data_IF_403990965299
#
_entry.id   IF_403990965299
#
_cell.length_a   1.000
_cell.length_b   1.000
_cell.length_c   1.000
_cell.angle_alpha   90.00
_cell.angle_beta   90.00
_cell.angle_gamma   90.00
#
_symmetry.space_group_name_H-M   'P 1'
#
loop_
_entity.id
_entity.type
_entity.pdbx_description
1 polymer ?
#
# COMPACT_ATOMS: atom_id res chain seq x y z
N UNK A 1 17.72 1.09 19.32
CA UNK A 1 17.29 1.78 19.43
C UNK A 1 15.69 2.26 19.69
N UNK A 2 15.17 2.85 20.53
CA UNK A 2 14.42 3.21 21.19
C UNK A 2 13.52 4.08 20.05
N UNK A 3 13.87 4.30 18.71
CA UNK A 3 13.20 5.34 18.30
C UNK A 3 11.93 4.91 17.65
N UNK A 4 11.40 4.12 17.92
CA UNK A 4 9.94 3.09 17.40
C UNK A 4 9.32 3.22 18.43
N UNK A 5 9.84 3.21 20.06
CA UNK A 5 8.91 3.77 21.14
C UNK A 5 8.19 4.87 21.03
N UNK A 6 9.15 5.91 20.59
CA UNK A 6 8.18 6.89 20.48
C UNK A 6 7.88 7.77 19.01
N UNK A 7 7.69 6.59 18.31
CA UNK A 7 6.71 6.95 17.17
C UNK A 7 5.59 6.29 17.65
N UNK A 8 4.94 7.74 17.20
CA UNK A 8 3.06 7.27 17.42
C UNK A 8 2.38 7.46 16.30
N UNK A 9 1.90 6.75 15.79
CA UNK A 9 0.86 6.81 14.19
C UNK A 9 -0.78 6.92 14.84
N UNK A 10 -1.11 7.05 13.80
CA UNK A 10 -2.69 7.78 14.26
C UNK A 10 -3.03 6.57 13.70
N UNK A 11 -2.83 5.75 12.56
CA UNK A 11 -3.32 4.33 11.32
C UNK A 11 -2.13 4.22 11.13
N UNK A 12 -2.31 2.73 11.32
CA UNK A 12 -1.72 1.77 10.73
C UNK A 12 -2.53 0.85 10.36
N UNK A 13 -1.68 0.90 8.76
CA UNK A 13 -2.34 -0.19 7.99
C UNK A 13 -1.41 -1.27 7.82
N UNK A 14 -2.21 -2.94 7.97
CA UNK A 14 -1.25 -3.79 8.00
C UNK A 14 -1.49 -4.02 6.57
N UNK A 15 -0.41 -4.83 5.37
CA UNK A 15 -0.76 -4.76 4.57
C UNK A 15 -0.84 -3.87 3.36
N UNK A 16 0.17 -4.16 2.42
CA UNK A 16 0.77 -2.62 1.26
C UNK A 16 0.18 -2.80 0.03
N UNK A 17 -0.93 -3.70 0.19
CA UNK A 17 -1.96 -4.15 -1.12
C UNK A 17 -2.63 -2.66 -1.56
N UNK A 18 -3.03 -2.76 -2.73
CA UNK A 18 -4.09 -1.55 -2.88
C UNK A 18 -4.85 -1.28 -2.42
N UNK A 19 -5.66 -2.17 -1.22
CA UNK A 19 -6.20 -1.61 -0.06
C UNK A 19 -5.77 -0.60 0.85
N UNK A 20 -4.88 -1.49 1.39
CA UNK A 20 -4.29 -0.69 2.20
C UNK A 20 -3.75 0.48 1.99
N UNK A 21 -2.84 0.66 0.68
CA UNK A 21 -2.45 1.92 0.37
C UNK A 21 -3.23 3.09 0.01
N UNK A 22 -4.64 2.30 -0.54
CA UNK A 22 -5.70 3.68 -0.59
C UNK A 22 -6.12 4.11 0.80
N UNK A 23 -6.08 3.25 1.89
CA UNK A 23 -6.52 3.78 3.35
C UNK A 23 -5.23 4.60 3.69
N UNK A 24 -4.03 4.13 3.24
CA UNK A 24 -2.79 5.35 3.96
C UNK A 24 -3.12 6.55 3.17
N UNK A 25 -3.23 6.56 1.77
CA UNK A 25 -3.61 7.74 1.12
C UNK A 25 -4.66 8.85 1.97
N UNK A 26 -5.95 8.08 2.41
CA UNK A 26 -6.95 9.07 3.09
C UNK A 26 -7.01 9.15 4.37
N UNK A 27 -6.20 8.51 5.14
CA UNK A 27 -5.55 9.08 6.48
C UNK A 27 -4.32 9.96 6.07
N UNK A 28 -3.52 10.03 5.24
CA UNK A 28 -2.96 11.13 5.13
C UNK A 28 -3.40 11.99 5.01
N UNK A 29 -4.24 12.87 3.87
CA UNK A 29 -5.16 13.40 3.63
C UNK A 29 -5.34 13.68 4.55
N UNK A 30 -6.30 13.28 5.52
CA UNK A 30 -6.85 13.45 6.77
C UNK A 30 -5.97 14.27 7.75
N UNK A 31 -4.62 14.13 7.37
CA UNK A 31 -3.89 14.84 8.23
C UNK A 31 -3.15 13.83 9.38
N UNK A 32 -3.42 12.64 8.99
CA UNK A 32 -2.83 11.90 10.29
C UNK A 32 -1.14 11.62 10.14
N UNK A 33 -0.78 10.71 10.78
CA UNK A 33 0.59 10.28 10.94
C UNK A 33 0.02 8.65 10.34
N UNK A 34 0.74 8.44 9.58
CA UNK A 34 0.30 6.89 9.12
C UNK A 34 1.25 5.85 8.87
N UNK A 35 1.39 4.93 9.25
CA UNK A 35 2.57 3.81 8.74
C UNK A 35 2.09 2.77 8.06
N UNK A 36 2.51 2.08 6.95
CA UNK A 36 2.02 0.86 6.23
C UNK A 36 3.12 -0.27 6.58
N UNK A 37 2.51 -1.49 6.93
CA UNK A 37 3.43 -2.41 7.30
C UNK A 37 3.15 -3.76 6.57
N UNK A 38 4.37 -4.25 5.43
CA UNK A 38 3.73 -5.80 4.92
C UNK A 38 4.90 -6.85 5.39
N UNK A 39 4.67 -8.03 5.56
CA UNK A 39 5.17 -9.19 5.32
C UNK A 39 6.22 -9.65 4.39
N UNK A 40 5.89 -8.92 3.11
CA UNK A 40 6.11 -9.30 1.93
C UNK A 40 6.70 -8.05 1.39
N UNK A 41 7.01 -8.06 0.40
CA UNK A 41 7.05 -6.67 -0.78
C UNK A 41 5.91 -5.85 -0.73
N UNK A 42 5.93 -4.66 -1.51
CA UNK A 42 4.94 -3.87 -2.02
C UNK A 42 4.09 -4.61 -2.89
N UNK A 43 2.80 -4.60 -2.73
CA UNK A 43 1.71 -5.20 -3.40
C UNK A 43 2.26 -6.71 -3.58
N UNK A 44 2.53 -7.28 -2.21
CA UNK A 44 3.10 -8.81 -2.28
C UNK A 44 2.09 -9.81 -3.56
N UNK A 45 0.96 -9.73 -3.21
CA UNK A 45 0.38 -10.59 -4.27
C UNK A 45 0.09 -10.15 -5.51
N UNK A 46 0.36 -8.85 -5.74
CA UNK A 46 0.14 -9.00 -7.41
C UNK A 46 1.62 -9.36 -8.09
N UNK A 47 2.62 -9.10 -6.75
CA UNK A 47 4.17 -9.57 -7.31
C UNK A 47 4.69 -11.32 -7.70
N UNK A 48 3.62 -11.81 -6.69
CA UNK A 48 3.20 -13.71 -6.62
C UNK A 48 1.96 -13.85 -8.30
N UNK A 49 1.70 -12.81 -8.71
CA UNK A 49 0.62 -13.45 -10.06
C UNK A 49 1.71 -13.88 -10.99
N UNK A 50 1.65 -14.69 -11.55
CA UNK A 50 2.00 -15.04 -13.59
C UNK A 50 2.52 -13.69 -14.03
N UNK A 51 3.95 -14.01 -14.22
CA UNK A 51 4.58 -12.90 -14.81
C UNK A 51 3.90 -12.14 -15.99
N UNK A 52 3.23 -13.13 -17.04
CA UNK A 52 2.96 -12.58 -18.19
C UNK A 52 1.26 -12.08 -18.16
N UNK A 53 0.94 -11.59 -16.37
CA UNK A 53 -0.86 -11.72 -16.25
C UNK A 53 -1.37 -10.54 -16.73
N UNK A 54 -2.69 -10.41 -17.22
CA UNK A 54 -3.29 -8.78 -17.55
C UNK A 54 -4.74 -8.78 -16.66
N UNK A 55 -4.72 -7.87 -15.75
CA UNK A 55 -5.79 -7.67 -15.22
C UNK A 55 -7.27 -7.33 -16.51
N UNK A 56 -8.54 -8.44 -15.71
CA UNK A 56 -9.27 -8.61 -16.39
C UNK A 56 -10.08 -6.80 -16.46
N UNK A 57 -9.76 -5.73 -15.48
CA UNK A 57 -10.32 -4.77 -15.22
C UNK A 57 -9.59 -3.95 -16.68
N UNK A 58 -10.24 -2.81 -16.51
CA UNK A 58 -9.26 -1.39 -17.28
C UNK A 58 -8.74 -0.69 -16.02
N UNK A 59 -7.74 0.20 -16.28
CA UNK A 59 -6.99 1.12 -15.65
C UNK A 59 -7.67 1.65 -14.36
N UNK A 60 -8.67 1.90 -14.77
CA UNK A 60 -9.88 3.21 -14.26
C UNK A 60 -9.96 2.69 -12.36
N UNK A 61 -10.58 1.07 -12.51
CA UNK A 61 -10.77 0.06 -11.39
C UNK A 61 -9.49 -0.02 -10.95
N UNK A 62 -8.22 0.07 -10.71
CA UNK A 62 -7.21 -0.17 -10.19
C UNK A 62 -6.51 0.81 -9.88
N UNK A 63 -6.96 1.82 -10.41
CA UNK A 63 -6.20 3.51 -9.45
C UNK A 63 -6.78 3.76 -8.21
N UNK A 64 -6.10 4.69 -7.75
CA UNK A 64 -6.51 4.92 -6.49
C UNK A 64 -5.27 6.26 -5.95
N UNK A 65 -6.10 7.20 -5.56
CA UNK A 65 -5.23 8.26 -5.23
C UNK A 65 -5.76 9.43 -5.93
N UNK A 66 -6.18 9.07 -6.58
CA UNK A 66 -7.00 10.13 -7.71
C UNK A 66 -5.64 10.16 -8.45
N UNK A 67 -4.40 9.11 -8.76
CA UNK A 67 -3.29 8.98 -9.28
C UNK A 67 -3.68 8.37 -10.94
N UNK A 68 -3.40 8.55 -12.20
CA UNK A 68 -3.73 7.64 -13.27
C UNK A 68 -2.68 7.00 -13.43
N UNK A 69 -3.91 5.85 -13.91
CA UNK A 69 -2.74 4.35 -14.23
C UNK A 69 -2.40 4.47 -15.93
N UNK A 70 -1.50 4.73 -16.30
CA UNK A 70 -1.32 4.82 -17.91
C UNK A 70 -0.44 3.30 -18.33
N UNK A 71 -1.37 2.87 -19.32
CA UNK A 71 -0.99 1.23 -19.93
C UNK A 71 -0.74 1.35 -20.89
N UNK A 72 -0.18 0.42 -21.80
CA UNK A 72 -0.08 0.69 -23.20
C UNK A 72 -1.08 -0.27 -23.91
N UNK A 73 -2.18 -1.19 -23.23
CA UNK A 73 -3.24 -1.84 -23.81
C UNK A 73 -4.10 -0.98 -23.15
N UNK A 74 -5.23 -1.78 -23.27
CA UNK A 74 -6.94 -1.57 -22.79
C UNK A 74 -6.73 -1.82 -21.26
N UNK A 75 -6.09 -2.95 -21.09
CA UNK A 75 -6.00 -3.63 -19.85
C UNK A 75 -4.79 -3.69 -19.41
N UNK A 76 -4.43 -3.47 -17.80
CA UNK A 76 -2.98 -3.38 -17.53
C UNK A 76 -2.09 -4.74 -17.48
N UNK A 77 -1.13 -4.57 -17.68
CA UNK A 77 -0.48 -6.17 -17.10
C UNK A 77 0.16 -5.76 -15.64
N UNK A 78 0.64 -7.36 -15.30
CA UNK A 78 0.94 -6.92 -13.44
C UNK A 78 2.30 -6.07 -13.49
N UNK A 79 3.26 -6.35 -14.37
CA UNK A 79 4.54 -5.36 -14.56
C UNK A 79 4.05 -3.53 -14.13
N UNK A 80 2.53 -3.24 -15.13
CA UNK A 80 2.34 -2.10 -15.43
C UNK A 80 1.79 -1.66 -13.94
N UNK A 81 0.91 -2.76 -12.88
CA UNK A 81 0.46 -2.64 -12.02
C UNK A 81 1.49 -2.29 -10.80
N UNK A 82 2.73 -2.95 -10.68
CA UNK A 82 3.57 -3.24 -9.78
C UNK A 82 4.27 -1.77 -10.10
N UNK A 83 4.13 -1.22 -10.89
CA UNK A 83 5.29 0.15 -11.43
C UNK A 83 4.43 1.23 -10.84
N UNK A 84 2.98 1.40 -10.91
CA UNK A 84 1.96 2.03 -10.72
C UNK A 84 2.28 2.27 -9.17
N UNK A 85 1.61 1.06 -8.15
CA UNK A 85 1.68 1.25 -6.84
C UNK A 85 2.99 1.60 -6.28
N UNK A 86 4.18 1.41 -6.97
CA UNK A 86 5.17 2.06 -6.29
C UNK A 86 5.28 3.70 -6.45
N UNK A 87 4.71 4.24 -7.94
CA UNK A 87 4.91 5.39 -7.99
C UNK A 87 3.60 6.48 -6.95
N UNK A 88 2.79 5.85 -6.66
CA UNK A 88 1.30 5.86 -5.64
C UNK A 88 2.07 6.27 -4.37
N UNK A 89 3.32 5.05 -3.95
CA UNK A 89 3.44 5.17 -2.56
C UNK A 89 4.77 6.60 -2.65
N UNK A 90 5.56 6.54 -3.55
CA UNK A 90 6.50 7.61 -4.24
C UNK A 90 6.26 8.80 -4.22
N UNK A 91 4.84 8.84 -4.63
CA UNK A 91 4.05 10.53 -5.29
C UNK A 91 3.37 11.01 -3.56
N UNK A 92 2.73 10.03 -2.37
CA UNK A 92 2.09 10.31 -1.49
C UNK A 92 3.19 10.39 -0.29
N UNK A 93 4.68 9.75 -0.32
CA UNK A 93 5.38 9.84 0.45
C UNK A 93 4.74 9.33 1.92
N UNK A 94 4.58 7.97 1.23
CA UNK A 94 3.90 7.01 2.27
C UNK A 94 5.08 6.77 3.56
N UNK A 95 4.79 6.33 4.49
CA UNK A 95 5.95 5.89 4.98
C UNK A 95 5.48 4.27 5.36
N UNK A 96 6.44 2.83 4.42
CA UNK A 96 5.92 2.18 4.68
C UNK A 96 7.37 0.71 4.79
N UNK A 97 7.15 -0.24 5.81
CA UNK A 97 7.73 -1.03 6.48
C UNK A 97 7.57 -2.80 5.93
N UNK A 98 8.16 -3.04 4.96
CA UNK A 98 8.36 -4.36 3.88
C UNK A 98 9.16 -5.13 4.85
N UNK A 99 8.66 -6.21 4.93
CA UNK A 99 8.97 -7.71 5.22
C UNK A 99 9.30 -7.73 6.65
N UNK A 100 8.21 -7.38 7.19
CA UNK A 100 8.08 -6.65 8.63
C UNK A 100 6.64 -8.17 8.96
N UNK A 101 6.51 -8.74 9.83
CA UNK A 101 5.23 -9.37 10.02
C UNK A 101 4.74 -8.76 11.55
N UNK A 102 3.40 -8.47 11.33
CA UNK A 102 2.87 -8.31 12.41
C UNK A 102 2.23 -8.85 13.17
N UNK A 103 2.79 -9.63 14.35
CA UNK A 103 2.75 -10.68 15.04
C UNK A 103 1.53 -10.79 16.05
N UNK A 104 1.14 -9.63 16.16
CA UNK A 104 -0.16 -9.12 17.47
C UNK A 104 -0.26 -7.77 17.86
N UNK A 105 -1.77 -7.48 17.73
CA UNK A 105 -2.41 -6.27 17.82
C UNK A 105 -2.96 -6.55 19.61
N UNK A 106 -2.78 -5.37 20.24
CA UNK A 106 -3.40 -5.14 21.43
C UNK A 106 -4.06 -3.84 21.53
N UNK A 107 -5.40 -3.84 21.84
CA UNK A 107 -5.91 -2.79 22.89
C UNK A 107 -5.45 -2.29 23.56
N UNK A 108 -5.75 -0.86 23.86
CA UNK A 108 -5.33 0.01 25.27
C UNK A 108 -6.73 -0.72 25.88
N UNK A 109 -6.46 -0.57 27.39
CA UNK A 109 -7.95 -0.70 28.15
C UNK A 109 -8.37 -0.06 28.11
N UNK A 110 -8.57 -0.48 28.49
CA UNK A 110 -9.40 0.34 28.78
C UNK A 110 -10.00 0.57 28.67
N UNK A 111 -10.09 0.77 28.40
CA UNK A 111 -10.73 0.81 28.50
C UNK A 111 -11.26 0.65 28.70
#
# INVERSE_FOLDING_TARGET
>A
MSATKDLAYDLLCIGAGPTGLACAIEGKRAGMRVLVIDKGCLCNSLYHYPANMVFFTTPELLEIGDLPLVCAAEKPTRAEGLKYYRKVVEHYALEVRLRENVERVAGADEN
#
